data_IF_276667603096
#
_entry.id   IF_276667603096
#
_cell.length_a   1.000
_cell.length_b   1.000
_cell.length_c   1.000
_cell.angle_alpha   90.00
_cell.angle_beta   90.00
_cell.angle_gamma   90.00
#
_symmetry.space_group_name_H-M   'P 1'
#
loop_
_entity.id
_entity.type
_entity.pdbx_description
1 polymer ?
#
# COMPACT_ATOMS: atom_id res chain seq x y z
N UNK A 1 -12.09 18.22 -16.04
CA UNK A 1 -11.41 17.84 -17.06
C UNK A 1 -12.39 16.32 -16.76
N UNK A 2 -13.16 15.97 -17.42
CA UNK A 2 -13.51 14.57 -17.09
C UNK A 2 -13.41 13.00 -17.72
N UNK A 3 -11.81 12.57 -17.44
CA UNK A 3 -11.27 11.34 -17.54
C UNK A 3 -12.13 10.71 -16.30
N UNK A 4 -12.50 9.72 -16.41
CA UNK A 4 -13.22 8.42 -15.87
C UNK A 4 -12.73 7.11 -15.53
N UNK A 5 -11.97 6.61 -16.80
CA UNK A 5 -11.08 5.47 -16.83
C UNK A 5 -9.93 5.57 -17.57
N UNK A 6 -8.95 4.69 -17.21
CA UNK A 6 -7.99 4.63 -18.05
C UNK A 6 -8.42 3.02 -18.69
N UNK A 7 -7.88 3.03 -20.02
CA UNK A 7 -7.62 1.34 -21.05
C UNK A 7 -7.04 2.32 -22.26
N UNK A 8 -7.53 1.22 -23.43
CA UNK A 8 -6.39 1.54 -24.28
C UNK A 8 -7.66 1.46 -25.61
N UNK A 9 -7.84 0.42 -26.33
CA UNK A 9 -9.07 0.17 -27.10
C UNK A 9 -10.07 -0.77 -26.76
N UNK A 10 -11.39 -0.53 -27.13
CA UNK A 10 -12.56 -1.89 -26.73
C UNK A 10 -13.12 -2.03 -28.05
N UNK A 11 -13.90 -2.97 -27.75
CA UNK A 11 -14.81 -4.08 -28.68
C UNK A 11 -14.48 -4.11 -29.99
N UNK A 12 -15.23 -4.80 -30.97
CA UNK A 12 -14.50 -5.70 -31.79
C UNK A 12 -14.18 -4.47 -33.07
N UNK A 13 -14.93 -3.10 -33.04
CA UNK A 13 -14.80 -2.26 -33.65
C UNK A 13 -13.05 -1.28 -33.53
N UNK A 14 -12.54 -1.77 -32.45
CA UNK A 14 -10.93 -1.21 -31.94
C UNK A 14 -11.46 0.03 -31.48
N UNK A 15 -12.31 0.32 -31.09
CA UNK A 15 -12.48 2.11 -30.65
C UNK A 15 -11.65 2.51 -29.30
N UNK A 16 -10.33 3.27 -29.81
CA UNK A 16 -9.95 4.24 -28.81
C UNK A 16 -10.92 4.62 -27.56
N UNK A 17 -10.23 4.20 -25.87
CA UNK A 17 -10.87 5.36 -25.25
C UNK A 17 -10.40 6.59 -25.03
N UNK A 18 -11.29 7.75 -24.18
CA UNK A 18 -10.44 9.18 -23.97
C UNK A 18 -9.79 9.43 -23.35
N UNK A 19 -8.89 8.39 -22.78
CA UNK A 19 -7.72 7.83 -21.83
C UNK A 19 -6.72 7.78 -23.52
N UNK A 20 -6.71 7.42 -24.14
CA UNK A 20 -6.02 6.58 -24.95
C UNK A 20 -5.62 8.09 -25.89
N UNK A 21 -7.03 8.31 -26.52
CA UNK A 21 -6.71 9.84 -27.19
C UNK A 21 -6.40 10.88 -26.61
N UNK A 22 -6.35 11.16 -25.26
CA UNK A 22 -5.97 12.03 -24.56
C UNK A 22 -3.96 12.19 -24.51
N UNK A 23 -3.76 10.69 -24.00
CA UNK A 23 -2.32 10.21 -24.80
C UNK A 23 -1.77 10.56 -25.63
N UNK A 24 -2.49 9.99 -26.98
CA UNK A 24 -2.11 10.69 -28.56
C UNK A 24 -2.22 12.16 -28.19
N UNK A 25 -2.95 12.79 -27.91
CA UNK A 25 -3.06 14.05 -27.60
C UNK A 25 -1.53 14.63 -27.27
N UNK A 26 -1.72 14.53 -26.40
CA UNK A 26 -0.24 14.48 -25.55
C UNK A 26 0.63 14.55 -26.06
N UNK A 27 1.34 13.71 -26.37
CA UNK A 27 2.35 13.46 -27.65
C UNK A 27 2.43 14.13 -28.90
N UNK A 28 1.00 14.67 -29.23
CA UNK A 28 0.84 15.38 -30.80
C UNK A 28 1.61 17.09 -30.03
N UNK A 29 1.35 17.33 -28.83
CA UNK A 29 1.20 18.77 -28.25
C UNK A 29 2.81 19.07 -27.73
N UNK A 30 3.17 17.93 -27.42
CA UNK A 30 5.05 17.65 -26.95
C UNK A 30 4.67 18.72 -25.92
N UNK A 31 4.03 18.60 -24.57
CA UNK A 31 4.09 19.40 -23.30
C UNK A 31 4.97 19.74 -22.83
N UNK A 32 5.92 20.56 -22.34
CA UNK A 32 7.36 20.06 -21.36
C UNK A 32 7.06 20.00 -20.48
N UNK A 33 8.07 19.18 -19.63
CA UNK A 33 8.54 18.15 -18.97
C UNK A 33 7.71 18.99 -17.32
N UNK A 34 8.16 20.27 -17.19
CA UNK A 34 7.29 20.67 -15.71
C UNK A 34 6.22 20.64 -15.92
N UNK A 35 4.94 20.66 -17.09
CA UNK A 35 3.81 20.90 -16.91
C UNK A 35 3.92 18.77 -16.64
N UNK A 36 3.98 18.03 -17.42
CA UNK A 36 3.99 16.45 -16.72
C UNK A 36 4.42 16.51 -15.68
N UNK A 37 5.42 16.98 -15.40
CA UNK A 37 5.67 17.09 -13.34
C UNK A 37 4.61 17.25 -12.90
N UNK A 38 4.07 18.24 -13.38
CA UNK A 38 2.76 18.96 -11.84
C UNK A 38 1.47 17.89 -12.55
N UNK A 39 0.92 17.55 -13.25
CA UNK A 39 0.25 16.10 -13.70
C UNK A 39 0.51 14.97 -13.13
N UNK A 40 1.22 14.86 -12.98
CA UNK A 40 1.54 13.70 -11.82
C UNK A 40 1.43 13.93 -10.29
N UNK A 41 2.62 15.34 -10.18
CA UNK A 41 1.86 15.82 -8.62
C UNK A 41 0.41 15.94 -8.20
N UNK A 42 0.06 15.92 -9.24
CA UNK A 42 -1.56 16.30 -9.05
C UNK A 42 -1.95 14.94 -8.12
N UNK A 43 -2.66 15.07 -6.67
CA UNK A 43 -3.42 14.61 -5.82
C UNK A 43 -5.02 14.57 -6.25
N UNK A 44 -5.42 15.76 -6.63
CA UNK A 44 -6.63 15.71 -6.87
C UNK A 44 -7.61 14.50 -7.96
N UNK A 45 -6.38 14.86 -9.23
CA UNK A 45 -6.89 14.16 -10.10
C UNK A 45 -6.31 12.98 -10.68
N UNK A 46 -6.63 11.70 -9.99
CA UNK A 46 -6.12 10.46 -9.97
C UNK A 46 -5.63 9.97 -10.90
N UNK A 47 -6.91 10.52 -12.25
CA UNK A 47 -6.64 9.89 -13.69
C UNK A 47 -5.69 10.74 -14.62
N UNK A 48 -5.16 12.09 -14.46
CA UNK A 48 -4.63 13.11 -14.74
C UNK A 48 -3.02 12.54 -14.82
N UNK A 49 -3.01 12.30 -13.12
CA UNK A 49 -1.99 11.77 -12.82
C UNK A 49 -1.32 10.39 -13.67
N UNK A 50 -2.18 9.54 -13.86
CA UNK A 50 -2.20 8.31 -14.79
C UNK A 50 -1.58 8.66 -15.98
N UNK A 51 -2.59 9.43 -16.49
CA UNK A 51 -2.19 10.03 -17.93
C UNK A 51 -0.70 10.54 -18.20
N UNK A 52 -0.17 11.66 -17.08
CA UNK A 52 1.19 12.34 -16.48
C UNK A 52 2.21 10.81 -16.76
N UNK A 53 1.69 10.00 -16.03
CA UNK A 53 2.63 8.22 -15.61
C UNK A 53 3.01 8.04 -17.32
N UNK A 54 1.77 7.72 -18.11
CA UNK A 54 1.88 6.99 -19.04
C UNK A 54 2.96 8.04 -20.43
N UNK A 55 2.23 9.14 -20.27
CA UNK A 55 3.42 10.39 -20.81
C UNK A 55 4.88 10.31 -20.91
N UNK A 56 5.30 9.87 -19.21
CA UNK A 56 6.54 10.56 -19.05
C UNK A 56 7.00 8.49 -19.57
N UNK A 57 6.37 7.65 -19.48
CA UNK A 57 7.06 6.12 -19.57
C UNK A 57 7.37 6.09 -21.10
N UNK A 58 6.52 6.82 -22.16
CA UNK A 58 6.82 6.99 -23.70
C UNK A 58 7.68 7.66 -24.30
N UNK A 59 7.97 9.27 -22.81
CA UNK A 59 8.84 10.26 -23.89
C UNK A 59 9.91 10.56 -22.68
N UNK A 60 9.74 9.97 -21.49
CA UNK A 60 10.85 10.34 -20.36
C UNK A 60 12.15 9.68 -20.49
N UNK A 61 13.31 9.96 -20.04
CA UNK A 61 14.53 9.22 -19.51
C UNK A 61 14.09 7.97 -18.54
N UNK A 62 14.97 7.02 -18.75
CA UNK A 62 14.44 5.92 -17.33
C UNK A 62 14.93 6.20 -16.29
N UNK A 63 15.56 7.35 -16.06
CA UNK A 63 16.15 7.94 -14.83
C UNK A 63 14.71 8.70 -14.57
N UNK A 64 14.55 9.75 -15.14
CA UNK A 64 13.02 10.96 -15.01
C UNK A 64 11.57 9.64 -14.54
N UNK A 65 11.74 8.67 -15.34
CA UNK A 65 10.49 7.19 -14.87
C UNK A 65 10.81 7.04 -13.66
N UNK A 66 11.93 6.71 -12.70
CA UNK A 66 12.37 6.25 -11.44
C UNK A 66 11.99 7.26 -10.42
N UNK A 67 12.22 8.39 -10.55
CA UNK A 67 12.55 9.80 -9.72
C UNK A 67 11.32 10.12 -9.80
N UNK A 68 10.37 10.26 -11.16
CA UNK A 68 8.83 10.67 -10.55
C UNK A 68 8.48 9.68 -10.08
N UNK A 69 8.09 8.11 -10.60
CA UNK A 69 6.97 7.23 -10.44
C UNK A 69 7.13 6.97 -9.49
N UNK A 70 8.55 6.43 -8.75
CA UNK A 70 8.56 6.08 -7.06
C UNK A 70 7.74 6.44 -6.01
N UNK A 71 7.67 7.80 -6.07
CA UNK A 71 6.69 8.25 -5.23
C UNK A 71 5.02 7.63 -5.25
N UNK A 72 4.63 7.23 -6.88
CA UNK A 72 3.58 7.13 -6.93
C UNK A 72 3.35 5.33 -6.25
N UNK A 73 4.09 4.68 -6.23
CA UNK A 73 3.87 3.12 -5.05
C UNK A 73 3.08 3.57 -3.85
N UNK A 74 3.04 5.07 -3.73
CA UNK A 74 2.83 4.81 -2.16
C UNK A 74 0.97 5.25 -2.38
N UNK A 75 0.92 5.36 -3.77
CA UNK A 75 -0.49 5.09 -4.15
C UNK A 75 -1.68 4.58 -4.31
N UNK A 76 -2.29 4.11 -3.16
CA UNK A 76 -3.09 3.19 -2.82
C UNK A 76 -4.91 3.33 -3.73
N UNK A 77 -4.95 4.13 -4.47
CA UNK A 77 -6.34 4.83 -4.78
C UNK A 77 -6.72 3.83 -6.13
N UNK A 78 -8.15 3.76 -5.91
CA UNK A 78 -8.71 2.76 -6.75
C UNK A 78 -9.08 2.91 -8.02
N UNK A 79 -8.99 3.24 -9.06
CA UNK A 79 -9.07 3.52 -10.70
C UNK A 79 -9.75 2.33 -11.29
N UNK A 80 -10.24 2.96 -12.52
CA UNK A 80 -11.44 1.95 -13.12
C UNK A 80 -10.45 1.68 -14.63
N UNK A 81 -10.13 0.54 -14.88
CA UNK A 81 -9.74 0.06 -15.81
C UNK A 81 -10.87 -0.28 -17.18
N UNK A 82 -10.75 -0.41 -18.33
CA UNK A 82 -11.47 -0.52 -19.54
C UNK A 82 -11.11 -1.70 -20.06
N UNK A 83 -11.55 -2.81 -20.04
CA UNK A 83 -10.86 -3.72 -21.07
C UNK A 83 -11.17 -3.84 -22.43
N UNK A 84 -10.39 -4.66 -23.36
CA UNK A 84 -10.34 -5.27 -24.05
C UNK A 84 -12.19 -5.09 -24.96
N UNK A 85 -12.86 -6.06 -23.60
CA UNK A 85 -14.01 -6.53 -24.08
C UNK A 85 -15.62 -5.23 -24.09
N UNK A 86 -14.59 -4.42 -23.20
CA UNK A 86 -15.20 -3.11 -23.29
C UNK A 86 -15.79 -3.04 -21.45
N UNK A 87 -15.76 -4.23 -21.18
CA UNK A 87 -16.15 -4.01 -19.54
C UNK A 87 -14.59 -3.01 -18.49
N UNK A 88 -15.23 -2.74 -17.01
CA UNK A 88 -14.81 -1.96 -16.90
C UNK A 88 -14.19 -3.16 -15.41
N UNK A 89 -12.94 -3.05 -15.25
CA UNK A 89 -12.13 -3.90 -13.85
C UNK A 89 -11.35 -2.52 -12.78
N UNK A 90 -11.36 -2.71 -11.33
CA UNK A 90 -11.34 -1.83 -10.73
C UNK A 90 -9.72 -2.46 -9.94
N UNK A 91 -8.94 -1.06 -10.45
CA UNK A 91 -7.36 -1.69 -10.87
C UNK A 91 -6.68 -0.43 -9.69
N UNK A 92 -6.02 -0.47 -8.66
CA UNK A 92 -5.09 0.23 -8.23
C UNK A 92 -3.81 1.08 -8.88
N UNK A 93 -3.68 2.36 -8.89
CA UNK A 93 -2.53 3.19 -9.25
C UNK A 93 -1.57 2.42 -8.90
N UNK A 94 -1.19 1.80 -7.66
CA UNK A 94 0.19 1.02 -7.65
C UNK A 94 -0.01 -0.05 -8.50
N UNK A 95 -0.62 -0.62 -9.16
CA UNK A 95 -0.57 -1.54 -9.70
C UNK A 95 -0.98 -1.72 -11.15
N UNK A 96 -0.92 -0.24 -11.67
CA UNK A 96 -1.10 0.24 -13.16
C UNK A 96 0.19 0.56 -12.98
N UNK A 97 1.02 1.58 -12.18
CA UNK A 97 2.58 1.68 -12.07
C UNK A 97 3.46 1.13 -12.47
N UNK A 98 2.98 -0.23 -11.60
CA UNK A 98 3.80 -1.45 -11.74
C UNK A 98 3.54 -1.77 -13.03
N UNK A 99 2.49 -2.22 -13.10
CA UNK A 99 2.63 -2.59 -15.12
C UNK A 99 2.80 -1.61 -16.00
N UNK A 100 3.11 -0.44 -16.02
CA UNK A 100 4.39 -0.08 -16.92
C UNK A 100 5.55 0.45 -17.00
N UNK A 101 5.83 -0.70 -15.67
CA UNK A 101 6.90 -0.46 -15.11
C UNK A 101 7.94 -1.81 -16.21
N UNK A 102 6.92 -2.81 -16.40
CA UNK A 102 7.03 -4.73 -16.25
C UNK A 102 6.23 -5.11 -17.51
N UNK A 103 5.45 -4.41 -17.51
CA UNK A 103 4.71 -4.90 -18.91
C UNK A 103 5.56 -4.21 -20.62
N UNK A 104 5.58 -4.73 -21.29
CA UNK A 104 5.70 -4.14 -22.94
C UNK A 104 4.50 -3.93 -23.60
N UNK A 105 3.74 -4.13 -23.41
CA UNK A 105 2.29 -3.61 -24.04
C UNK A 105 1.08 -2.57 -22.72
N UNK A 106 0.71 -1.80 -22.43
CA UNK A 106 0.16 -1.38 -21.74
C UNK A 106 -0.96 -0.29 -22.25
N UNK A 107 -2.07 -0.18 -22.07
CA UNK A 107 -3.00 0.40 -22.58
C UNK A 107 -3.21 0.50 -24.28
N UNK A 108 -3.03 -0.61 -24.76
CA UNK A 108 -2.77 -1.30 -26.51
C UNK A 108 -1.68 -0.44 -26.89
N UNK A 109 -0.70 0.50 -26.31
CA UNK A 109 0.54 0.68 -26.41
C UNK A 109 1.86 0.12 -26.40
N UNK A 110 3.03 -0.21 -27.45
CA UNK A 110 3.64 -0.64 -26.90
C UNK A 110 4.91 0.16 -26.10
N UNK A 111 5.32 -0.31 -25.36
CA UNK A 111 6.10 0.56 -24.63
C UNK A 111 7.79 0.80 -25.02
N UNK A 112 8.26 1.55 -24.98
CA UNK A 112 9.69 1.49 -25.47
C UNK A 112 10.73 0.70 -24.16
N UNK A 113 11.71 -0.03 -24.73
CA UNK A 113 12.28 -0.80 -23.29
C UNK A 113 12.93 0.17 -22.81
N UNK A 114 12.84 -0.45 -21.60
CA UNK A 114 12.96 0.30 -20.23
C UNK A 114 14.63 -0.19 -19.67
N UNK A 115 15.90 0.78 -19.32
CA UNK A 115 17.06 -0.02 -18.78
C UNK A 115 16.56 -0.59 -17.19
N UNK A 116 17.08 -1.62 -17.14
CA UNK A 116 16.96 -2.20 -15.73
C UNK A 116 17.67 -1.42 -14.82
N UNK A 117 17.37 -1.27 -13.43
CA UNK A 117 17.18 -0.39 -12.66
C UNK A 117 18.87 -0.68 -12.01
N UNK A 118 19.31 -1.95 -12.13
CA UNK A 118 20.78 -2.02 -11.82
C UNK A 118 21.53 -1.67 -12.40
N UNK A 119 21.36 -1.79 -13.88
CA UNK A 119 22.14 -0.77 -14.68
C UNK A 119 22.86 0.75 -14.81
N UNK A 120 21.53 0.76 -14.58
CA UNK A 120 21.52 2.96 -14.08
C UNK A 120 22.11 2.81 -12.67
N UNK A 121 22.41 2.20 -11.65
CA UNK A 121 22.56 2.10 -10.63
C UNK A 121 24.15 1.63 -10.22
N UNK A 122 24.91 0.53 -11.44
CA UNK A 122 26.07 0.62 -11.60
C UNK A 122 26.64 1.92 -12.76
N UNK A 123 25.39 2.68 -13.25
CA UNK A 123 26.11 3.89 -13.91
C UNK A 123 26.20 4.94 -13.21
N UNK A 124 25.87 5.57 -11.52
CA UNK A 124 25.76 5.90 -10.81
C UNK A 124 24.91 7.57 -11.47
N UNK A 125 23.92 6.87 -12.12
CA UNK A 125 22.50 7.72 -12.86
C UNK A 125 21.41 7.80 -11.64
N UNK A 126 21.09 6.56 -10.95
CA UNK A 126 19.96 6.78 -9.72
C UNK A 126 21.06 6.02 -8.61
N UNK A 127 19.94 7.03 -7.50
CA UNK A 127 20.22 6.50 -5.97
C UNK A 127 19.60 4.69 -6.05
N UNK A 128 20.18 3.91 -4.57
CA UNK A 128 19.54 2.59 -4.74
C UNK A 128 18.22 3.13 -4.19
N UNK A 129 17.45 2.22 -4.40
CA UNK A 129 16.12 2.63 -4.11
C UNK A 129 15.56 2.43 -2.77
N UNK A 130 15.38 3.48 -2.22
CA UNK A 130 14.54 3.74 -0.71
C UNK A 130 13.20 3.24 -0.88
N UNK A 131 13.05 2.06 -0.68
CA UNK A 131 11.64 1.23 -0.39
C UNK A 131 10.35 1.94 0.91
N UNK A 132 9.85 2.95 0.99
CA UNK A 132 8.94 3.58 1.92
C UNK A 132 8.95 1.92 2.76
N UNK A 133 8.37 0.69 2.70
CA UNK A 133 8.23 -0.71 3.33
C UNK A 133 9.52 -0.95 3.92
N UNK A 134 11.06 -0.26 3.74
CA UNK A 134 12.56 -0.71 4.55
C UNK A 134 12.08 0.26 5.73
N UNK A 135 12.14 1.59 5.56
CA UNK A 135 11.90 2.48 6.54
C UNK A 135 10.86 1.93 7.75
N UNK A 136 9.47 1.26 7.69
CA UNK A 136 8.76 0.32 8.61
C UNK A 136 9.20 -0.50 8.82
N UNK A 137 10.00 -1.41 8.21
CA UNK A 137 10.91 -2.59 8.68
C UNK A 137 11.99 -2.08 9.81
N UNK A 138 12.47 -1.12 9.59
CA UNK A 138 13.80 -0.23 10.79
C UNK A 138 13.01 -0.02 11.79
N UNK A 139 12.03 0.55 11.88
CA UNK A 139 10.90 1.06 13.14
C UNK A 139 10.48 -0.20 13.69
N UNK A 140 10.21 -1.27 13.41
CA UNK A 140 10.05 -2.49 13.78
C UNK A 140 11.07 -3.11 14.68
N UNK A 141 12.11 -3.47 13.70
CA UNK A 141 13.43 -3.64 14.49
C UNK A 141 13.60 -2.88 15.53
N UNK A 142 14.01 -1.87 15.59
CA UNK A 142 13.64 -0.74 16.63
C UNK A 142 12.95 -1.04 18.05
N UNK A 143 12.09 -1.35 17.22
CA UNK A 143 11.13 -1.47 18.33
C UNK A 143 11.26 -2.99 19.30
N UNK A 144 11.36 -4.31 18.93
CA UNK A 144 11.61 -5.53 19.19
C UNK A 144 13.24 -5.13 19.71
N UNK A 145 14.21 -4.24 19.42
CA UNK A 145 15.04 -4.67 20.38
C UNK A 145 14.81 -3.77 21.85
N UNK A 146 14.14 -2.58 21.69
CA UNK A 146 13.93 -1.72 22.77
C UNK A 146 13.42 -2.85 23.97
N UNK A 147 12.23 -3.70 23.50
CA UNK A 147 11.55 -4.83 24.07
C UNK A 147 12.59 -6.22 24.87
N UNK A 148 13.92 -6.74 24.35
CA UNK A 148 14.91 -7.48 24.31
C UNK A 148 16.12 -6.62 25.26
N UNK A 149 16.14 -5.17 25.42
CA UNK A 149 16.78 -4.61 26.76
C UNK A 149 16.36 -4.45 28.22
N UNK A 150 14.71 -4.21 28.12
CA UNK A 150 14.45 -4.22 28.95
C UNK A 150 13.87 -5.66 29.97
N UNK A 151 13.75 -6.67 29.18
CA UNK A 151 13.59 -7.88 29.61
C UNK A 151 14.79 -8.63 30.32
N UNK A 152 16.02 -8.45 29.73
CA UNK A 152 17.24 -8.24 30.88
C UNK A 152 17.49 -7.58 31.56
N UNK A 153 16.55 -6.69 31.88
CA UNK A 153 17.40 -5.50 32.81
C UNK A 153 16.47 -6.03 34.38
N UNK A 154 15.43 -6.50 34.08
CA UNK A 154 14.24 -7.22 35.09
C UNK A 154 14.93 -8.13 35.89
N UNK A 155 15.58 -9.41 35.12
CA UNK A 155 16.55 -10.77 35.86
C UNK A 155 17.38 -10.15 36.88
N UNK A 156 17.42 -9.43 37.65
CA UNK A 156 18.58 -9.17 38.82
C UNK A 156 17.96 -10.35 39.91
N UNK A 157 18.81 -10.88 40.71
CA UNK A 157 18.03 -11.80 42.08
C UNK A 157 18.51 -10.86 43.09
N UNK A 158 17.89 -10.13 43.27
CA UNK A 158 17.61 -9.80 45.00
C UNK A 158 18.16 -10.16 46.27
N UNK A 159 19.36 -9.84 46.71
CA UNK A 159 19.98 -10.62 47.85
C UNK A 159 19.10 -10.21 49.33
N UNK A 160 18.91 -10.51 50.57
CA UNK A 160 18.96 -9.96 51.57
C UNK A 160 18.18 -9.04 52.26
N UNK A 161 17.19 -9.37 52.99
CA UNK A 161 16.39 -8.59 53.88
C UNK A 161 16.23 -9.14 55.79
N UNK A 162 17.50 -8.86 56.09
CA UNK A 162 17.45 -9.00 58.20
C UNK A 162 17.83 -8.00 58.15
N UNK A 163 16.60 -7.05 59.23
CA UNK A 163 16.31 -7.70 60.20
C UNK A 163 15.41 -6.94 61.47
N UNK A 164 14.14 -7.02 61.89
CA UNK A 164 13.38 -6.55 62.86
C UNK A 164 12.98 -4.96 63.08
N UNK A 165 12.13 -4.83 64.18
CA UNK A 165 11.08 -5.58 64.95
C UNK A 165 10.40 -4.38 65.84
N UNK A 166 9.15 -4.36 65.98
CA UNK A 166 8.39 -3.80 67.26
C UNK A 166 6.77 -3.83 66.70
N UNK A 167 6.26 -4.40 67.77
CA UNK A 167 4.48 -4.09 67.76
C UNK A 167 3.17 -4.19 66.89
N UNK A 168 2.67 -5.01 67.21
CA UNK A 168 1.52 -5.03 67.70
C UNK A 168 0.04 -3.81 67.38
N UNK A 169 -0.92 -4.32 67.16
CA UNK A 169 -2.21 -3.75 67.74
C UNK A 169 -3.17 -5.11 66.94
N UNK A 170 -3.85 -5.83 67.52
CA UNK A 170 -5.37 -6.18 67.58
C UNK A 170 -6.39 -5.38 67.41
N UNK A 171 -7.39 -5.42 65.89
CA UNK A 171 -8.34 -6.28 66.38
C UNK A 171 -9.34 -6.77 64.90
N UNK A 172 -10.47 -7.56 65.07
CA UNK A 172 -11.06 -8.18 64.02
C UNK A 172 -12.16 -7.71 63.68
N UNK A 173 -13.20 -8.28 62.89
CA UNK A 173 -14.42 -8.31 62.27
C UNK A 173 -15.00 -7.46 61.24
N UNK A 174 -14.99 -7.84 60.08
CA UNK A 174 -16.58 -7.91 59.68
C UNK A 174 -16.95 -8.27 58.30
N UNK A 175 -17.15 -9.94 57.69
CA UNK A 175 -18.26 -10.13 56.97
C UNK A 175 -19.51 -9.28 57.10
N UNK A 176 -20.68 -9.11 56.07
CA UNK A 176 -21.28 -9.79 55.40
C UNK A 176 -21.45 -9.56 53.93
N UNK A 177 -21.70 -10.15 52.86
CA UNK A 177 -23.30 -10.99 52.38
C UNK A 177 -22.93 -11.76 51.39
N UNK A 178 -24.06 -12.51 51.25
CA UNK A 178 -24.76 -13.46 49.90
C UNK A 178 -25.51 -12.49 49.17
N UNK A 179 -25.47 -12.35 48.03
CA UNK A 179 -26.89 -12.50 46.88
C UNK A 179 -26.11 -13.08 45.79
N UNK A 180 -27.01 -14.25 45.52
CA UNK A 180 -27.73 -14.52 45.07
C UNK A 180 -28.19 -15.07 43.41
N UNK A 181 -28.01 -15.68 42.85
CA UNK A 181 -29.27 -16.41 41.40
C UNK A 181 -28.77 -15.48 40.41
N UNK A 182 -28.52 -16.33 39.03
CA UNK A 182 -29.13 -17.63 38.59
C UNK A 182 -28.96 -16.98 36.74
N UNK A 183 -29.12 -17.86 36.07
CA UNK A 183 -28.69 -19.40 35.93
C UNK A 183 -28.15 -19.19 34.25
N UNK A 184 -27.57 -20.15 34.07
CA UNK A 184 -28.36 -21.19 33.15
C UNK A 184 -28.80 -20.99 31.75
N UNK A 185 -27.43 -21.10 30.75
CA UNK A 185 -28.10 -22.22 29.23
C UNK A 185 -27.26 -23.04 28.44
N UNK A 186 -28.02 -24.32 29.08
CA UNK A 186 -27.27 -25.60 28.27
C UNK A 186 -27.58 -24.88 26.82
N UNK A 187 -26.57 -25.28 25.68
CA UNK A 187 -26.71 -26.29 24.56
C UNK A 187 -26.79 -27.19 24.50
N UNK A 188 -27.78 -28.28 24.42
CA UNK A 188 -27.57 -28.63 22.80
C UNK A 188 -28.82 -29.24 22.24
N UNK A 189 -28.68 -29.26 20.57
CA UNK A 189 -28.59 -30.88 20.13
C UNK A 189 -29.01 -30.56 18.36
N UNK A 190 -28.09 -31.20 17.46
CA UNK A 190 -28.03 -32.05 16.27
C UNK A 190 -29.31 -32.90 16.50
N UNK A 191 -30.44 -32.76 15.36
CA UNK A 191 -30.43 -33.74 14.54
C UNK A 191 -31.19 -33.54 13.01
N UNK A 192 -30.20 -33.43 11.82
CA UNK A 192 -31.33 -34.24 10.59
C UNK A 192 -31.51 -35.96 10.99
N UNK A 193 -33.19 -36.25 10.00
CA UNK A 193 -32.63 -36.02 8.82
C UNK A 193 -34.65 -36.06 8.21
N UNK A 194 -34.65 -35.72 7.09
CA UNK A 194 -35.89 -36.04 6.22
C UNK A 194 -36.49 -37.02 6.08
N UNK A 195 -37.83 -37.35 5.64
CA UNK A 195 -38.35 -36.54 4.27
C UNK A 195 -39.88 -36.44 4.15
N UNK A 196 -40.21 -36.23 3.25
CA UNK A 196 -41.43 -36.33 2.04
C UNK A 196 -41.37 -35.45 1.14
#
# INVERSE_FOLDING_TARGET
>A
MELRFVGGVYGGNIKPTPFLCLTLKMLQIQPEKDIVVEFIRNEDFKYVCMLGALYMRLTGTAVDYYKYLEPLYSNYRKIKSQNRNGEFELVRVDEFIDELLHSERVCDIILPQLQKRYVLEEAEQLEPRVSALEEDMDDVESSEEEEEEDDKLERVPSPDHRRRSYRDLDKPRRSPTLRYWRGTSRSPKRRSPSPL
#
